data_IF_093069835074
#
_entry.id   IF_093069835074
#
_cell.length_a   1.000
_cell.length_b   1.000
_cell.length_c   1.000
_cell.angle_alpha   90.00
_cell.angle_beta   90.00
_cell.angle_gamma   90.00
#
_symmetry.space_group_name_H-M   'P 1'
#
loop_
_entity.id
_entity.type
_entity.pdbx_description
1 polymer ?
#
# COMPACT_ATOMS: atom_id res chain seq x y z
N UNK A 1 25.32 23.87 -41.66
CA UNK A 1 24.00 22.70 -41.59
C UNK A 1 24.23 21.71 -41.17
N UNK A 2 25.14 20.79 -41.52
CA UNK A 2 25.35 20.05 -40.55
C UNK A 2 25.47 19.54 -39.27
N UNK A 3 25.71 20.93 -38.12
CA UNK A 3 25.75 21.13 -36.65
C UNK A 3 24.39 21.04 -36.24
N UNK A 4 23.47 21.35 -37.08
CA UNK A 4 21.85 21.95 -36.41
C UNK A 4 21.39 20.41 -36.37
N UNK A 5 21.84 19.53 -37.54
CA UNK A 5 21.45 18.45 -36.99
C UNK A 5 21.69 16.99 -36.20
N UNK A 6 22.85 17.47 -35.82
CA UNK A 6 23.58 16.66 -34.74
C UNK A 6 23.26 17.30 -33.40
N UNK A 7 22.82 18.59 -32.92
CA UNK A 7 21.86 18.96 -31.61
C UNK A 7 20.61 18.27 -31.68
N UNK A 8 19.71 18.83 -32.81
CA UNK A 8 18.64 17.74 -32.26
C UNK A 8 18.34 16.44 -32.40
N UNK A 9 19.63 15.82 -32.90
CA UNK A 9 19.50 14.17 -32.54
C UNK A 9 19.92 13.97 -30.84
N UNK A 10 20.68 14.70 -30.67
CA UNK A 10 21.17 14.06 -28.61
C UNK A 10 20.58 14.83 -28.13
N UNK A 11 19.41 16.01 -28.08
CA UNK A 11 18.44 16.29 -27.67
C UNK A 11 17.36 15.10 -27.45
N UNK A 12 16.89 14.60 -28.31
CA UNK A 12 15.61 13.50 -28.43
C UNK A 12 16.55 12.32 -27.73
N UNK A 13 16.92 11.67 -28.05
CA UNK A 13 18.47 11.24 -26.96
C UNK A 13 18.12 10.65 -25.72
N UNK A 14 18.15 12.11 -24.97
CA UNK A 14 18.46 12.34 -23.73
C UNK A 14 17.25 12.79 -23.01
N UNK A 15 16.09 12.67 -23.79
CA UNK A 15 14.84 12.96 -23.04
C UNK A 15 14.52 11.21 -23.11
N UNK A 16 14.72 10.64 -24.49
CA UNK A 16 14.08 9.23 -24.45
C UNK A 16 14.37 8.43 -23.13
N UNK A 17 15.73 8.88 -22.92
CA UNK A 17 16.63 7.66 -21.83
C UNK A 17 16.00 7.79 -20.27
N UNK A 18 15.88 9.77 -20.44
CA UNK A 18 15.32 9.84 -18.77
C UNK A 18 13.99 9.38 -18.46
N UNK A 19 13.41 9.52 -19.25
CA UNK A 19 11.90 9.10 -19.43
C UNK A 19 11.57 7.39 -18.89
N UNK A 20 12.63 6.79 -19.45
CA UNK A 20 12.55 5.30 -19.39
C UNK A 20 12.99 4.88 -17.79
N UNK A 21 13.98 5.42 -17.38
CA UNK A 21 14.79 5.37 -15.81
C UNK A 21 13.73 6.12 -14.45
N UNK A 22 12.62 7.09 -15.10
CA UNK A 22 11.54 7.65 -13.83
C UNK A 22 10.87 6.03 -14.16
N UNK A 23 10.46 5.60 -14.95
CA UNK A 23 9.21 4.33 -15.66
C UNK A 23 9.70 3.20 -14.68
N UNK A 24 11.22 2.51 -14.67
CA UNK A 24 11.58 1.79 -14.24
C UNK A 24 11.91 2.01 -12.67
N UNK A 25 12.24 2.96 -12.46
CA UNK A 25 12.42 3.23 -10.24
C UNK A 25 10.88 3.37 -9.70
N UNK A 26 9.53 3.18 -10.43
CA UNK A 26 8.34 3.15 -10.01
C UNK A 26 7.84 2.10 -9.62
N UNK A 27 8.35 0.92 -10.35
CA UNK A 27 7.37 -0.39 -10.38
C UNK A 27 8.32 -1.65 -9.20
N UNK A 28 9.18 -0.84 -8.47
CA UNK A 28 10.29 -1.94 -7.50
C UNK A 28 9.82 -1.84 -6.02
N UNK A 29 8.20 -1.70 -5.77
CA UNK A 29 8.09 -1.95 -4.39
C UNK A 29 6.58 -2.56 -4.58
N UNK A 30 6.40 -2.97 -2.95
CA UNK A 30 4.92 -4.23 -2.83
C UNK A 30 4.62 -2.76 -2.68
N UNK A 31 3.71 -2.12 -2.81
CA UNK A 31 2.81 -1.32 -2.72
C UNK A 31 1.65 -1.87 -2.87
N UNK A 32 0.83 -0.59 -1.84
CA UNK A 32 -0.92 -1.11 -1.87
C UNK A 32 -1.31 -1.21 -3.33
N UNK A 33 -2.19 -1.95 -3.86
CA UNK A 33 -2.65 -1.87 -5.13
C UNK A 33 -4.48 -1.61 -4.75
N UNK A 34 -4.48 -2.47 -3.32
CA UNK A 34 -5.82 -2.09 -3.56
C UNK A 34 -6.39 -3.06 -2.17
N UNK A 35 -7.50 -2.20 -1.49
CA UNK A 35 -8.36 -2.91 -0.49
C UNK A 35 -9.72 -2.77 -0.06
N UNK A 36 -10.46 -3.59 0.59
CA UNK A 36 -11.91 -3.67 0.71
C UNK A 36 -12.06 -2.56 2.06
N UNK A 37 -11.17 -1.80 2.14
CA UNK A 37 -11.40 -0.89 2.95
C UNK A 37 -10.18 0.25 2.09
N UNK A 38 -11.35 1.69 1.15
CA UNK A 38 -10.80 2.54 0.85
C UNK A 38 -10.24 3.96 1.77
N UNK A 39 -9.29 4.23 0.86
CA UNK A 39 -8.90 5.96 1.68
C UNK A 39 -10.31 6.89 1.66
N UNK A 40 -10.34 7.30 3.01
CA UNK A 40 -11.44 8.38 3.33
C UNK A 40 -13.24 7.72 3.04
N UNK A 41 -13.07 6.25 3.01
CA UNK A 41 -14.79 5.35 3.15
C UNK A 41 -15.09 5.67 4.58
N UNK A 42 -16.75 5.31 4.37
CA UNK A 42 -17.47 5.81 5.50
C UNK A 42 -18.17 4.75 5.63
N UNK A 43 -18.50 4.05 6.10
CA UNK A 43 -19.24 2.84 6.71
C UNK A 43 -20.37 3.17 7.74
N UNK A 44 -21.50 1.99 7.94
CA UNK A 44 -21.75 2.44 9.39
C UNK A 44 -21.39 0.92 10.13
N UNK A 45 -22.00 1.04 11.51
CA UNK A 45 -21.20 -0.48 12.63
C UNK A 45 -22.15 -1.74 11.59
N UNK A 46 -22.44 -1.67 10.42
CA UNK A 46 -23.14 -3.10 9.87
C UNK A 46 -22.85 -3.09 8.62
N UNK A 47 -21.83 -2.50 8.11
CA UNK A 47 -21.98 -2.49 6.97
C UNK A 47 -20.10 -2.34 6.26
N UNK A 48 -18.98 -2.22 7.61
CA UNK A 48 -17.56 -2.49 7.50
C UNK A 48 -17.05 -3.59 7.35
N UNK A 49 -16.49 -4.46 6.77
CA UNK A 49 -15.54 -5.31 6.80
C UNK A 49 -15.22 -6.03 7.97
N UNK A 50 -16.19 -7.56 8.32
CA UNK A 50 -15.05 -8.04 9.48
C UNK A 50 -13.80 -8.73 9.11
N UNK A 51 -13.11 -8.18 7.92
CA UNK A 51 -11.80 -9.06 7.34
C UNK A 51 -11.27 -7.66 6.86
N UNK A 52 -10.13 -7.10 7.25
CA UNK A 52 -9.33 -5.97 6.36
C UNK A 52 -8.40 -7.30 5.34
N UNK A 53 -8.82 -6.82 4.16
CA UNK A 53 -8.07 -7.59 2.76
C UNK A 53 -7.33 -6.68 1.96
N UNK A 54 -6.46 -6.61 1.89
CA UNK A 54 -4.85 -5.60 1.27
C UNK A 54 -4.40 -6.40 0.46
N UNK A 55 -4.07 -5.93 -0.81
CA UNK A 55 -3.56 -6.77 -2.25
C UNK A 55 -2.32 -5.59 -2.30
N UNK A 56 -1.25 -6.24 -2.65
CA UNK A 56 -0.06 -5.61 -2.93
C UNK A 56 0.28 -6.13 -4.63
N UNK A 57 1.00 -4.72 -4.80
CA UNK A 57 2.10 -5.00 -6.34
C UNK A 57 2.84 -5.98 -6.39
N UNK A 58 3.72 -7.02 -5.72
CA UNK A 58 4.55 -7.81 -5.20
C UNK A 58 4.28 -9.08 -4.39
N UNK A 59 4.71 -9.88 -4.31
CA UNK A 59 4.57 -10.79 -3.41
C UNK A 59 5.30 -10.48 -2.52
N UNK A 60 4.65 -10.89 -1.04
CA UNK A 60 4.65 -10.33 0.31
C UNK A 60 5.47 -11.33 1.28
N UNK A 61 6.60 -10.53 2.01
CA UNK A 61 7.40 -11.52 2.86
C UNK A 61 6.63 -11.34 4.22
N UNK A 62 6.19 -12.61 4.71
CA UNK A 62 5.32 -12.71 5.95
C UNK A 62 5.79 -12.11 6.97
N UNK A 63 7.82 -12.52 6.86
CA UNK A 63 8.67 -11.59 7.81
C UNK A 63 9.02 -10.26 7.64
N UNK A 64 8.33 -9.28 8.25
CA UNK A 64 8.18 -7.93 8.02
C UNK A 64 7.30 -7.64 7.22
N UNK A 65 6.35 -7.50 6.72
CA UNK A 65 4.97 -7.19 6.52
C UNK A 65 3.74 -7.05 7.40
N UNK A 66 3.15 -6.34 7.21
CA UNK A 66 1.98 -6.50 8.35
C UNK A 66 1.13 -5.41 7.98
N UNK A 67 -0.48 -5.51 8.45
CA UNK A 67 -1.71 -4.52 8.46
C UNK A 67 -2.41 -4.48 9.59
N UNK A 68 -2.09 -3.33 10.19
CA UNK A 68 -3.07 -3.28 11.59
C UNK A 68 -3.73 -1.94 11.13
N UNK A 69 -4.78 -1.55 11.94
CA UNK A 69 -6.01 -1.31 12.37
C UNK A 69 -5.80 0.04 13.84
N UNK A 70 -5.75 1.36 13.72
CA UNK A 70 -5.56 2.14 15.06
C UNK A 70 -6.35 3.45 14.69
N UNK A 71 -7.31 3.21 16.49
CA UNK A 71 -7.50 4.58 16.76
C UNK A 71 -7.40 5.42 16.19
N UNK A 72 -8.46 6.69 15.68
CA UNK A 72 -7.89 7.57 15.57
C UNK A 72 -6.61 8.06 14.31
N UNK A 73 -5.99 9.48 14.29
CA UNK A 73 -5.19 10.08 13.29
C UNK A 73 -3.83 9.06 13.83
N UNK A 74 -3.16 8.57 13.17
CA UNK A 74 -1.39 7.90 13.14
C UNK A 74 -0.81 8.67 14.08
N UNK A 75 -0.92 9.51 14.02
CA UNK A 75 0.04 10.46 14.92
C UNK A 75 -0.31 10.30 16.75
N UNK A 76 0.24 9.95 17.22
CA UNK A 76 0.16 10.12 18.62
C UNK A 76 0.06 8.28 19.07
N UNK A 77 -0.07 7.84 20.72
CA UNK A 77 -0.08 6.51 21.34
C UNK A 77 -1.52 6.38 20.93
N UNK A 78 -1.75 5.82 19.67
CA UNK A 78 -3.19 5.00 19.35
C UNK A 78 -3.44 3.50 19.20
N UNK A 79 -4.26 2.94 20.44
CA UNK A 79 -4.64 1.68 20.73
C UNK A 79 -5.17 1.21 19.32
N UNK A 80 -4.48 -0.31 19.17
CA UNK A 80 -4.43 -0.70 17.57
C UNK A 80 -5.66 -1.83 18.02
N UNK A 81 -6.45 -1.57 16.84
CA UNK A 81 -8.29 -2.24 17.54
C UNK A 81 -8.74 -3.57 16.65
N UNK A 82 -7.52 -3.84 16.35
CA UNK A 82 -7.46 -5.13 14.57
C UNK A 82 -7.41 -6.03 15.62
N UNK A 83 -7.45 -7.71 15.70
CA UNK A 83 -7.71 -9.12 16.05
C UNK A 83 -6.58 -9.52 16.61
N UNK A 84 -5.27 -8.63 16.06
CA UNK A 84 -4.07 -9.29 16.06
C UNK A 84 -3.48 -10.72 15.04
N UNK A 85 -4.57 -10.94 14.31
CA UNK A 85 -4.22 -12.04 13.60
C UNK A 85 -4.20 -11.56 12.25
N UNK A 86 -3.09 -11.29 12.07
CA UNK A 86 -2.81 -10.65 10.54
C UNK A 86 -2.20 -12.42 9.69
N UNK A 87 -2.75 -12.38 8.47
CA UNK A 87 -2.65 -14.28 8.10
C UNK A 87 -2.21 -13.37 6.73
N UNK A 88 -1.47 -14.42 5.75
CA UNK A 88 -0.82 -14.25 4.57
C UNK A 88 -1.77 -15.71 4.10
N UNK A 89 -2.68 -15.07 3.11
CA UNK A 89 -3.44 -16.34 2.40
C UNK A 89 -2.23 -17.01 1.72
N UNK A 90 -2.44 -18.12 2.12
CA UNK A 90 -1.89 -19.29 1.01
C UNK A 90 -2.21 -19.18 -0.50
N UNK A 91 -3.05 -18.69 -0.87
CA UNK A 91 -3.87 -18.73 -2.37
C UNK A 91 -2.85 -17.53 -3.00
N UNK A 92 -2.71 -16.66 -2.36
CA UNK A 92 -2.34 -15.51 -2.87
C UNK A 92 -1.04 -14.47 -1.87
N UNK A 93 -0.11 -14.73 -2.49
CA UNK A 93 1.10 -14.35 -2.05
C UNK A 93 1.23 -12.57 -2.06
N UNK A 94 0.88 -12.04 -2.95
CA UNK A 94 0.31 -10.41 -2.70
C UNK A 94 -0.69 -10.11 -1.63
N UNK A 95 -1.20 -10.82 -0.82
CA UNK A 95 -2.23 -10.28 0.14
C UNK A 95 -2.07 -10.33 1.71
N UNK A 96 -2.61 -10.00 2.12
CA UNK A 96 -2.45 -9.51 3.41
C UNK A 96 -3.98 -8.98 4.13
N UNK A 97 -4.31 -9.80 4.97
CA UNK A 97 -6.02 -9.90 5.78
C UNK A 97 -5.12 -9.97 7.41
N UNK A 98 -6.42 -9.19 7.82
CA UNK A 98 -6.27 -9.04 9.58
C UNK A 98 -7.94 -8.72 9.79
N UNK A 99 -8.28 -9.48 11.10
CA UNK A 99 -9.96 -9.69 11.39
C UNK A 99 -10.41 -8.26 12.17
N UNK A 100 -11.38 -7.61 11.94
CA UNK A 100 -11.72 -6.52 12.80
C UNK A 100 -12.73 -6.55 13.83
N UNK A 101 -12.58 -6.42 15.13
CA UNK A 101 -13.88 -6.55 15.56
C UNK A 101 -15.29 -6.33 15.59
N UNK A 102 -16.13 -6.34 16.38
CA UNK A 102 -17.79 -6.02 16.42
C UNK A 102 -17.39 -4.69 17.52
N UNK A 103 -18.46 -3.46 16.84
CA UNK A 103 -18.34 -2.47 17.50
C UNK A 103 -17.37 -1.02 17.05
N UNK A 104 -17.11 -1.37 15.90
CA UNK A 104 -16.14 0.19 15.88
C UNK A 104 -17.13 0.90 15.74
N UNK A 105 -16.55 2.31 15.95
CA UNK A 105 -17.22 3.55 15.97
C UNK A 105 -16.05 4.24 16.03
N UNK A 106 -16.06 5.15 14.91
CA UNK A 106 -15.50 6.58 14.79
C UNK A 106 -14.25 6.51 13.61
N UNK A 107 -13.09 7.40 13.50
CA UNK A 107 -12.32 7.65 12.79
C UNK A 107 -11.17 6.43 13.23
N UNK A 108 -10.44 5.66 11.79
CA UNK A 108 -9.67 4.79 12.52
C UNK A 108 -8.71 5.42 11.07
N UNK A 109 -7.10 4.64 11.39
CA UNK A 109 -6.25 4.54 10.71
C UNK A 109 -5.55 2.99 10.10
N UNK A 110 -5.52 2.57 8.90
CA UNK A 110 -5.05 0.94 8.77
C UNK A 110 -3.22 2.00 8.25
N UNK A 111 -2.56 1.12 8.75
CA UNK A 111 -1.02 1.69 8.42
C UNK A 111 -0.91 0.10 7.99
N UNK A 112 0.22 0.02 7.07
CA UNK A 112 0.44 -1.11 5.83
C UNK A 112 1.71 -1.19 6.10
N UNK A 113 2.63 -1.94 6.29
CA UNK A 113 4.33 -2.15 6.28
C UNK A 113 4.39 -3.66 5.39
N UNK A 114 5.16 -3.32 4.10
CA UNK A 114 5.50 -4.27 3.07
C UNK A 114 7.30 -4.46 2.85
N UNK A 115 7.69 -5.92 3.46
CA UNK A 115 8.72 -6.32 2.61
C UNK A 115 8.87 -7.01 1.66
N UNK A 116 8.98 -7.02 0.27
CA UNK A 116 8.76 -7.58 -0.82
C UNK A 116 9.49 -9.10 -0.90
N UNK A 117 8.83 -10.09 -0.53
CA UNK A 117 9.70 -11.65 -1.34
C UNK A 117 10.51 -11.55 -2.58
N UNK A 118 10.34 -10.59 -3.32
CA UNK A 118 11.15 -10.91 -4.57
C UNK A 118 12.45 -10.15 -4.26
N UNK A 119 12.80 -9.28 -3.42
CA UNK A 119 13.83 -8.54 -3.71
C UNK A 119 14.29 -7.30 -2.46
N UNK A 120 13.08 -7.91 -1.50
CA UNK A 120 13.85 -6.98 -0.43
C UNK A 120 12.87 -5.90 0.54
N UNK A 121 12.93 -5.04 -0.91
CA UNK A 121 12.11 -3.61 -0.90
C UNK A 121 11.35 -4.15 0.55
N UNK A 122 11.23 -2.43 0.62
CA UNK A 122 10.23 -1.92 1.80
C UNK A 122 9.95 -1.41 1.49
N UNK A 123 8.43 -0.66 1.59
CA UNK A 123 7.42 -0.54 1.59
C UNK A 123 6.12 0.01 2.96
N UNK A 124 5.55 1.00 3.27
CA UNK A 124 4.49 1.56 3.81
C UNK A 124 4.14 2.81 3.69
N UNK A 125 2.59 2.80 4.29
CA UNK A 125 2.03 4.17 3.92
C UNK A 125 0.65 4.00 4.77
N UNK A 126 0.11 4.79 5.14
CA UNK A 126 -1.67 4.82 5.86
C UNK A 126 -2.60 5.63 5.40
N UNK A 127 -3.76 4.88 5.56
CA UNK A 127 -4.80 5.69 5.18
C UNK A 127 -5.96 5.42 6.62
N UNK A 128 -6.74 6.45 6.39
CA UNK A 128 -8.11 6.57 6.81
C UNK A 128 -9.83 5.93 6.60
N UNK A 129 -10.32 5.85 7.60
CA UNK A 129 -11.61 5.35 7.25
C UNK A 129 -12.68 5.86 8.41
N UNK A 130 -14.06 5.37 8.40
CA UNK A 130 -15.11 6.02 9.40
C UNK A 130 -15.89 5.30 9.25
N UNK A 131 -15.86 4.74 10.95
CA UNK A 131 -17.73 4.21 10.99
C UNK A 131 -18.50 5.13 11.75
N UNK A 132 -19.85 5.57 11.08
CA UNK A 132 -20.65 5.93 11.81
C UNK A 132 -21.66 5.86 12.99
#
# INVERSE_FOLDING_TARGET
MTTVYQRVLAAGVLAGTLTLSLAGVASAHASLVRANIKPGQIFTRTTYPRVLTAFFAENVNPRGSWVHVFEGDPKGDHAMVDLGNVQFPFRNPKEIAVGLPKGLKGLYTVIWFTTSADDGHKAGSAFNFTVK
#
